data_IF_873234219159
#
_entry.id   IF_873234219159
#
_cell.length_a   1.000
_cell.length_b   1.000
_cell.length_c   1.000
_cell.angle_alpha   90.00
_cell.angle_beta   90.00
_cell.angle_gamma   90.00
#
_symmetry.space_group_name_H-M   'P 1'
#
loop_
_entity.id
_entity.type
_entity.pdbx_description
1 polymer ?
#
# COMPACT_ATOMS: atom_id res chain seq x y z
N UNK A 1 8.05 19.23 -14.71
CA UNK A 1 6.32 20.30 -14.78
C UNK A 1 5.81 20.47 -13.30
N UNK A 2 6.11 21.06 -12.17
CA UNK A 2 5.84 20.81 -11.08
C UNK A 2 4.23 21.13 -10.57
N UNK A 3 3.63 19.69 -9.48
CA UNK A 3 2.34 19.75 -9.89
C UNK A 3 1.90 20.90 -9.13
N UNK A 4 0.77 21.62 -9.18
CA UNK A 4 -0.27 22.66 -8.48
C UNK A 4 -0.88 21.70 -7.18
N UNK A 5 -0.09 21.95 -6.11
CA UNK A 5 -0.65 21.74 -5.30
C UNK A 5 -1.82 22.85 -4.85
N UNK A 6 -3.54 22.03 -4.88
CA UNK A 6 -4.30 22.49 -5.00
C UNK A 6 -4.70 23.37 -3.29
N UNK A 7 -4.26 24.66 -3.05
CA UNK A 7 -4.73 25.50 -1.58
C UNK A 7 -6.33 25.19 -1.85
N UNK A 8 -6.81 24.60 -1.16
CA UNK A 8 -8.32 25.04 -0.90
C UNK A 8 -8.39 25.98 0.63
N UNK A 9 -9.10 27.02 0.37
CA UNK A 9 -9.61 28.25 1.07
C UNK A 9 -10.90 27.83 1.65
N UNK A 10 -10.98 28.03 3.64
CA UNK A 10 -12.18 28.36 4.01
C UNK A 10 -12.61 29.46 4.75
N UNK A 11 -13.51 30.20 4.37
CA UNK A 11 -13.15 31.68 5.67
C UNK A 11 -13.81 31.20 6.83
N UNK A 12 -13.42 31.88 7.20
CA UNK A 12 -13.93 31.32 9.00
C UNK A 12 -13.52 32.62 9.95
N UNK A 13 -14.73 33.17 11.08
CA UNK A 13 -14.48 33.80 11.66
C UNK A 13 -13.93 33.98 12.95
N UNK A 14 -12.94 35.34 13.36
CA UNK A 14 -12.00 35.37 14.63
C UNK A 14 -12.94 35.49 15.79
N UNK A 15 -11.88 35.42 17.26
CA UNK A 15 -12.54 36.53 18.21
C UNK A 15 -12.97 37.85 18.33
N UNK A 16 -12.67 38.06 17.53
CA UNK A 16 -12.60 39.84 16.92
C UNK A 16 -13.73 40.07 16.12
N UNK A 17 -14.64 39.18 15.56
CA UNK A 17 -15.43 39.08 13.73
C UNK A 17 -15.05 38.79 13.31
N UNK A 18 -13.24 39.47 12.71
CA UNK A 18 -13.12 39.30 11.08
C UNK A 18 -12.90 37.83 10.84
N UNK A 19 -13.18 38.15 9.40
CA UNK A 19 -12.86 37.09 8.79
C UNK A 19 -11.44 36.88 8.02
N UNK A 20 -11.11 35.50 8.59
CA UNK A 20 -9.82 34.96 8.30
C UNK A 20 -9.81 34.22 7.22
N UNK A 21 -9.18 33.88 6.28
CA UNK A 21 -8.73 32.64 5.24
C UNK A 21 -7.68 31.94 5.83
N UNK A 22 -8.11 30.76 6.15
CA UNK A 22 -6.95 29.51 6.46
C UNK A 22 -6.82 28.60 5.55
N UNK A 23 -5.59 29.05 5.07
CA UNK A 23 -5.13 28.19 4.17
C UNK A 23 -4.61 26.57 4.30
N UNK A 24 -5.33 25.72 4.06
CA UNK A 24 -4.91 24.39 4.84
C UNK A 24 -4.35 23.82 4.01
N UNK A 25 -3.02 23.66 4.81
CA UNK A 25 -1.97 22.70 4.03
C UNK A 25 -2.73 20.77 3.67
N UNK A 26 -3.92 20.94 3.19
CA UNK A 26 -4.30 19.74 2.55
C UNK A 26 -3.34 18.91 2.23
N UNK A 27 -2.80 18.18 2.72
CA UNK A 27 -2.06 16.99 2.30
C UNK A 27 -3.15 16.42 1.12
N UNK A 28 -3.28 15.86 0.55
CA UNK A 28 -4.59 15.25 -0.18
C UNK A 28 -4.03 14.38 -0.07
N UNK A 29 -5.52 13.32 0.86
CA UNK A 29 -5.04 11.77 1.88
C UNK A 29 -4.82 10.92 -0.07
N UNK A 30 -4.73 11.61 -0.87
CA UNK A 30 -4.64 10.81 -2.10
C UNK A 30 -3.45 10.54 -3.01
N UNK A 31 -2.70 10.14 -1.90
CA UNK A 31 -1.06 9.51 -2.79
C UNK A 31 -0.79 8.20 -2.33
N UNK A 32 -1.39 8.35 -0.97
CA UNK A 32 -1.07 6.51 -0.58
C UNK A 32 -1.69 5.77 -1.12
N UNK A 33 -0.96 4.69 -1.59
CA UNK A 33 -1.14 3.07 -1.93
C UNK A 33 -1.35 2.22 -0.99
N UNK A 34 -2.84 1.88 -0.69
CA UNK A 34 -2.60 1.15 0.15
C UNK A 34 -2.94 -0.73 -0.97
N UNK A 35 -2.23 -1.75 -0.39
CA UNK A 35 -2.45 -3.34 -1.22
C UNK A 35 -3.03 -3.57 -0.18
N UNK A 36 -3.97 -4.92 -0.78
CA UNK A 36 -4.25 -6.03 0.34
C UNK A 36 -3.93 -7.49 -0.76
N UNK A 37 -3.17 -7.96 -0.56
CA UNK A 37 -3.13 -9.71 -1.34
C UNK A 37 -3.18 -10.51 -0.77
N UNK A 38 -3.92 -11.24 -1.30
CA UNK A 38 -4.75 -12.71 -0.79
C UNK A 38 -3.67 -13.55 -1.44
N UNK A 39 -2.95 -14.58 -0.85
CA UNK A 39 -2.41 -15.82 -1.23
C UNK A 39 -2.85 -17.32 -0.58
N UNK A 40 -3.48 -18.43 -1.48
CA UNK A 40 -3.28 -19.66 -0.87
C UNK A 40 -2.27 -20.65 -1.04
N UNK A 41 -1.69 -21.74 0.28
CA UNK A 41 -0.99 -22.18 0.32
C UNK A 41 -1.23 -24.00 0.50
N UNK A 42 -0.65 -24.59 -0.20
CA UNK A 42 -0.73 -25.85 0.44
C UNK A 42 -0.80 -26.61 1.61
N UNK A 43 -1.26 -27.07 2.56
CA UNK A 43 -0.83 -27.38 3.77
C UNK A 43 0.73 -27.77 4.08
N UNK A 44 1.36 -28.99 3.16
CA UNK A 44 2.71 -29.16 3.79
C UNK A 44 3.66 -28.10 3.01
N UNK A 45 3.12 -26.89 2.89
CA UNK A 45 4.27 -25.94 2.44
C UNK A 45 4.18 -25.02 3.48
N UNK A 46 3.41 -24.69 4.33
CA UNK A 46 2.62 -24.04 5.25
C UNK A 46 4.07 -23.00 5.85
N UNK A 47 4.60 -24.05 6.79
CA UNK A 47 5.64 -23.52 7.86
C UNK A 47 6.73 -23.25 6.94
N UNK A 48 6.99 -23.28 5.66
CA UNK A 48 8.02 -22.89 4.70
C UNK A 48 7.60 -21.00 4.29
N UNK A 49 6.25 -21.35 4.07
CA UNK A 49 5.92 -19.67 3.64
C UNK A 49 5.63 -18.61 4.38
N UNK A 50 5.51 -19.15 5.80
CA UNK A 50 5.50 -18.37 7.36
C UNK A 50 7.25 -17.87 7.22
N UNK A 51 7.94 -18.65 6.88
CA UNK A 51 9.34 -18.12 7.27
C UNK A 51 9.84 -17.44 6.13
N UNK A 52 9.33 -17.23 4.67
CA UNK A 52 9.52 -17.16 3.57
C UNK A 52 9.10 -15.38 4.06
N UNK A 53 7.46 -15.38 4.73
CA UNK A 53 7.10 -14.05 4.80
C UNK A 53 7.71 -12.58 6.01
N UNK A 54 8.58 -14.26 7.06
CA UNK A 54 8.90 -12.90 8.04
C UNK A 54 10.55 -12.56 7.00
N UNK A 55 10.87 -13.30 6.59
CA UNK A 55 11.92 -13.14 6.22
C UNK A 55 11.71 -12.06 4.95
N UNK A 56 10.62 -11.60 3.95
CA UNK A 56 10.20 -10.78 3.09
C UNK A 56 10.02 -9.29 4.26
N UNK A 57 8.80 -9.29 5.15
CA UNK A 57 8.72 -8.35 5.83
C UNK A 57 10.11 -7.74 6.70
N UNK A 58 11.01 -8.41 7.23
CA UNK A 58 12.50 -7.91 7.59
C UNK A 58 13.17 -7.28 6.83
N UNK A 59 13.20 -7.84 5.23
CA UNK A 59 13.91 -6.56 4.43
C UNK A 59 13.13 -5.60 4.20
N UNK A 60 11.79 -5.81 3.79
CA UNK A 60 10.67 -4.50 3.67
C UNK A 60 11.03 -3.45 4.91
N UNK A 61 11.16 -3.60 6.14
CA UNK A 61 11.08 -3.06 7.41
C UNK A 61 12.63 -2.10 7.59
N UNK A 62 13.54 -3.43 6.96
CA UNK A 62 15.05 -2.45 7.16
C UNK A 62 14.89 -1.75 5.72
N UNK A 63 14.74 -1.66 4.49
CA UNK A 63 15.05 -1.20 3.82
C UNK A 63 14.12 -0.56 2.72
N UNK A 64 13.11 -0.17 2.84
CA UNK A 64 11.88 0.36 2.46
C UNK A 64 11.15 1.47 3.14
N UNK A 65 11.37 2.35 3.40
CA UNK A 65 11.51 3.08 4.24
C UNK A 65 10.67 4.09 3.97
N UNK A 66 9.49 4.26 2.84
CA UNK A 66 8.64 4.46 2.24
C UNK A 66 7.32 3.57 2.16
N UNK A 67 7.70 2.35 2.62
CA UNK A 67 6.81 1.35 3.09
C UNK A 67 6.13 1.30 4.83
N UNK A 68 4.73 1.88 5.18
CA UNK A 68 4.15 2.77 6.26
C UNK A 68 3.71 1.64 6.99
N UNK A 69 3.21 0.47 5.60
CA UNK A 69 2.42 -0.78 7.03
C UNK A 69 3.34 -1.86 5.97
N UNK A 70 3.33 -3.09 6.43
CA UNK A 70 3.79 -4.30 5.73
C UNK A 70 3.43 -5.67 6.41
N UNK A 71 1.98 -5.46 6.92
CA UNK A 71 1.37 -6.82 8.28
C UNK A 71 1.21 -8.19 7.22
N UNK A 72 1.24 -9.16 8.05
CA UNK A 72 0.91 -11.02 7.60
C UNK A 72 0.12 -11.29 8.46
N UNK A 73 -0.83 -11.64 7.48
CA UNK A 73 -1.78 -12.51 8.46
C UNK A 73 -2.18 -13.65 7.95
N UNK A 74 -2.29 -14.75 8.91
CA UNK A 74 -3.18 -16.18 8.38
C UNK A 74 -4.15 -15.87 8.86
N UNK A 75 -4.83 -16.83 7.91
CA UNK A 75 -6.53 -17.98 9.30
C UNK A 75 -5.76 -19.29 9.51
N UNK A 76 -6.64 -19.49 10.35
CA UNK A 76 -6.47 -20.50 11.43
C UNK A 76 -5.68 -21.68 10.95
N UNK A 77 -6.02 -21.93 10.00
CA UNK A 77 -5.09 -23.67 9.09
C UNK A 77 -3.69 -23.00 8.47
N UNK A 78 -3.40 -21.71 8.49
CA UNK A 78 -2.50 -21.39 7.70
C UNK A 78 -2.43 -21.03 6.10
N UNK A 79 -3.85 -22.21 5.69
CA UNK A 79 -3.77 -22.18 4.17
C UNK A 79 -4.03 -20.80 3.46
N UNK A 80 -4.32 -19.92 4.46
CA UNK A 80 -4.26 -18.52 3.27
C UNK A 80 -4.00 -17.18 3.97
N UNK A 81 -3.15 -16.65 3.47
CA UNK A 81 -2.09 -15.30 3.86
C UNK A 81 -2.86 -13.98 3.59
N UNK A 82 -3.24 -13.06 4.48
CA UNK A 82 -3.67 -11.58 3.80
C UNK A 82 -2.49 -10.79 4.07
N UNK A 83 -1.83 -10.23 2.93
CA UNK A 83 -0.85 -9.05 2.89
C UNK A 83 -1.04 -7.93 3.54
N UNK A 84 -1.49 -6.81 4.56
CA UNK A 84 -1.50 -5.51 3.95
C UNK A 84 -0.22 -4.79 3.87
N UNK A 85 -0.43 -3.77 2.70
CA UNK A 85 0.69 -2.69 2.69
C UNK A 85 -0.43 -1.42 2.40
N UNK A 86 0.42 -0.27 3.00
CA UNK A 86 0.56 0.59 3.13
C UNK A 86 1.90 1.69 2.58
N UNK A 87 1.44 2.26 1.10
CA UNK A 87 3.11 2.65 0.63
C UNK A 87 2.76 4.58 0.61
N UNK A 88 3.65 5.18 0.59
CA UNK A 88 3.63 6.83 0.78
C UNK A 88 3.17 6.89 -0.21
N UNK A 89 3.18 6.80 -1.36
CA UNK A 89 2.91 7.14 -3.10
C UNK A 89 3.28 5.54 -3.98
N UNK A 90 2.89 5.85 -5.22
CA UNK A 90 3.00 5.08 -6.08
C UNK A 90 4.18 4.82 -6.88
N UNK A 91 5.27 5.71 -6.42
CA UNK A 91 6.44 5.56 -6.73
C UNK A 91 7.32 4.51 -5.50
N UNK A 92 6.51 4.68 -4.37
CA UNK A 92 7.01 3.29 -3.12
C UNK A 92 6.70 1.60 -3.31
N UNK A 93 5.25 1.60 -3.99
CA UNK A 93 4.93 1.00 -4.67
C UNK A 93 6.09 0.11 -5.55
N UNK A 94 6.43 0.79 -6.53
CA UNK A 94 7.37 0.36 -7.78
C UNK A 94 8.67 0.37 -6.87
N UNK A 95 8.99 1.09 -6.33
CA UNK A 95 10.54 0.89 -5.62
C UNK A 95 10.34 -0.85 -4.62
N UNK A 96 9.01 -0.67 -4.05
CA UNK A 96 8.84 -2.50 -3.19
C UNK A 96 9.00 -3.61 -4.59
N UNK A 97 8.56 -3.53 -5.53
CA UNK A 97 8.19 -4.23 -6.56
C UNK A 97 9.85 -4.30 -7.14
N UNK A 98 10.51 -3.27 -6.97
CA UNK A 98 11.91 -3.70 -8.09
C UNK A 98 12.85 -3.73 -6.60
N UNK A 99 12.70 -3.64 -5.47
CA UNK A 99 13.28 -3.92 -4.33
C UNK A 99 14.39 -5.56 -4.25
N UNK A 100 15.04 -5.23 -3.77
CA UNK A 100 15.95 -6.69 -3.39
C UNK A 100 15.22 -8.03 -2.81
N UNK A 101 14.24 -7.90 -2.03
CA UNK A 101 13.16 -8.33 -1.27
C UNK A 101 12.58 -9.13 -2.41
N UNK A 102 11.67 -8.50 -3.36
CA UNK A 102 10.91 -8.59 -4.34
C UNK A 102 11.32 -9.81 -5.49
N UNK A 103 12.61 -9.46 -5.30
CA UNK A 103 13.16 -10.11 -6.54
C UNK A 103 14.20 -11.48 -6.30
N UNK A 104 14.23 -11.43 -4.63
CA UNK A 104 14.63 -12.63 -4.31
C UNK A 104 14.21 -13.34 -3.61
N UNK A 105 12.82 -12.75 -2.56
CA UNK A 105 12.23 -14.13 -1.88
C UNK A 105 10.92 -14.08 -2.63
N UNK A 106 10.11 -12.43 -3.29
CA UNK A 106 9.01 -12.94 -3.71
C UNK A 106 8.85 -14.24 -4.88
N UNK A 107 9.84 -14.55 -5.75
CA UNK A 107 9.68 -16.02 -6.67
C UNK A 107 9.92 -17.04 -6.13
N UNK A 108 10.53 -17.25 -4.60
CA UNK A 108 10.20 -18.34 -3.49
C UNK A 108 8.87 -18.70 -2.80
N UNK A 109 8.54 -17.74 -2.27
CA UNK A 109 6.90 -17.59 -2.16
C UNK A 109 6.01 -17.83 -3.38
N UNK A 110 6.02 -17.50 -4.51
CA UNK A 110 5.48 -17.62 -5.80
C UNK A 110 5.73 -19.12 -6.03
N UNK A 111 6.29 -19.76 -5.90
CA UNK A 111 6.62 -21.08 -5.80
C UNK A 111 5.98 -22.13 -4.56
N UNK A 112 5.83 -21.61 -4.03
CA UNK A 112 4.73 -22.13 -2.52
C UNK A 112 3.65 -22.29 -2.60
N UNK A 113 2.86 -21.24 -3.38
CA UNK A 113 1.72 -20.73 -2.98
C UNK A 113 1.07 -19.99 -4.27
N UNK A 114 -0.03 -19.63 -4.06
CA UNK A 114 -0.75 -19.04 -5.26
C UNK A 114 -1.52 -17.40 -5.07
N UNK A 115 -1.39 -16.35 -5.48
CA UNK A 115 -1.92 -14.70 -5.67
C UNK A 115 -3.30 -15.40 -6.23
N UNK A 116 -4.44 -15.13 -4.66
CA UNK A 116 -5.52 -15.17 -5.46
C UNK A 116 -6.26 -13.46 -5.79
N UNK A 117 -5.94 -12.71 -4.85
CA UNK A 117 -6.41 -11.29 -5.14
C UNK A 117 -4.92 -10.48 -4.85
N UNK A 118 -5.15 -9.11 -5.74
CA UNK A 118 -4.29 -7.88 -5.66
C UNK A 118 -5.49 -6.92 -5.27
N UNK A 119 -5.94 -6.60 -4.48
CA UNK A 119 -6.77 -5.42 -4.55
C UNK A 119 -5.38 -3.82 -4.01
N UNK A 120 -5.93 -2.89 -5.08
CA UNK A 120 -5.12 -1.59 -4.40
C UNK A 120 -6.04 -0.40 -4.62
N UNK A 121 -5.92 -0.01 -3.36
CA UNK A 121 -6.42 1.45 -3.23
C UNK A 121 -6.00 2.57 -2.97
N UNK A 122 -6.47 3.28 -3.57
CA UNK A 122 -5.82 4.69 -4.48
C UNK A 122 -5.71 5.29 -5.73
N UNK A 123 -5.17 6.47 -6.23
CA UNK A 123 -4.76 6.78 -7.52
C UNK A 123 -3.43 6.13 -8.03
N UNK A 124 -3.40 5.10 -8.54
CA UNK A 124 -2.11 5.01 -9.14
C UNK A 124 -1.58 5.59 -10.25
N UNK A 125 -0.14 5.96 -10.37
CA UNK A 125 -0.32 6.83 -11.65
C UNK A 125 0.31 6.00 -12.78
N UNK A 126 0.51 6.36 -13.74
CA UNK A 126 -0.10 5.24 -15.01
C UNK A 126 1.20 4.45 -15.04
N UNK A 127 2.78 4.82 -14.07
CA UNK A 127 3.72 3.66 -14.89
C UNK A 127 3.63 2.33 -13.49
N UNK A 128 2.42 2.50 -12.86
CA UNK A 128 2.40 1.47 -11.03
C UNK A 128 0.89 1.05 -12.05
N UNK A 129 0.13 1.81 -13.03
CA UNK A 129 -0.82 0.84 -13.48
C UNK A 129 -0.61 -0.07 -14.29
N UNK A 130 0.42 0.22 -15.24
CA UNK A 130 1.42 -0.67 -16.31
C UNK A 130 1.71 -2.31 -15.45
N UNK A 131 2.14 -1.83 -14.51
CA UNK A 131 2.80 -2.85 -13.87
C UNK A 131 1.48 -3.62 -12.77
N UNK A 132 0.64 -2.99 -12.10
CA UNK A 132 -0.79 -3.97 -11.46
C UNK A 132 -1.30 -4.50 -12.78
N UNK A 133 -1.62 -4.56 -14.22
CA UNK A 133 -2.02 -5.44 -15.10
C UNK A 133 -1.56 -6.77 -15.47
N UNK A 134 -0.29 -6.82 -14.81
CA UNK A 134 0.58 -8.02 -14.99
C UNK A 134 -0.20 -9.13 -13.76
N UNK A 135 -0.72 -8.63 -12.91
CA UNK A 135 -1.24 -9.28 -11.39
C UNK A 135 -2.94 -9.00 -11.64
N UNK A 136 -3.67 -9.06 -12.69
CA UNK A 136 -4.86 -8.98 -12.40
C UNK A 136 -5.72 -8.20 -11.09
N UNK A 137 -4.53 -6.78 -11.00
CA UNK A 137 -5.16 -6.37 -9.76
C UNK A 137 -6.72 -5.61 -10.23
N UNK A 138 -7.45 -5.38 -9.09
CA UNK A 138 -8.46 -4.24 -8.92
C UNK A 138 -8.06 -3.06 -8.28
N UNK A 139 -8.34 -2.00 -8.80
CA UNK A 139 -8.19 -0.49 -8.61
C UNK A 139 -9.51 0.10 -8.09
N UNK A 140 -9.35 0.59 -6.67
CA UNK A 140 -10.05 1.24 -5.74
C UNK A 140 -9.92 2.57 -5.68
N UNK A 141 -10.34 3.56 -6.38
CA UNK A 141 -10.31 4.77 -5.72
C UNK A 141 -11.25 5.47 -5.10
N UNK A 142 -10.89 5.99 -3.85
CA UNK A 142 -11.47 6.85 -2.90
C UNK A 142 -12.57 7.58 -3.24
N UNK A 143 -13.83 7.11 -2.58
CA UNK A 143 -14.96 7.82 -3.12
C UNK A 143 -15.61 9.35 -2.10
N UNK A 144 -15.05 8.34 -0.92
CA UNK A 144 -15.61 9.03 0.35
C UNK A 144 -15.10 8.39 1.86
N UNK A 145 -15.06 9.17 2.75
CA UNK A 145 -14.21 8.37 4.02
C UNK A 145 -13.63 9.75 5.06
N UNK A 146 -12.77 9.02 5.79
CA UNK A 146 -12.18 9.77 7.02
C UNK A 146 -10.84 8.92 7.34
N UNK A 147 -9.61 9.00 7.61
CA UNK A 147 -8.78 8.43 8.57
C UNK A 147 -8.32 9.41 9.79
N UNK A 148 -8.45 8.74 10.97
CA UNK A 148 -8.22 9.82 12.46
C UNK A 148 -6.78 9.33 12.46
N UNK A 149 -6.18 8.60 11.84
CA UNK A 149 -4.67 8.28 12.58
C UNK A 149 -3.42 8.52 11.27
N UNK A 150 -3.91 9.14 10.62
CA UNK A 150 -2.80 9.90 9.91
C UNK A 150 -2.85 11.23 9.96
#
# INVERSE_FOLDING_TARGET
>A
MFGLKHLVTSKVENNSGKHIYVLHNRITMSEYIRIRALFTIEKDNVEQYKELMKEMSNMVETHEPTTLVYEVYFNEDGTKCMVHETYVDSTAVLAHNFSTASKTILPRIFKISKLVSLDVYGNPNSELKKLLKRFNSQIFTLYTGFDRKN
#
